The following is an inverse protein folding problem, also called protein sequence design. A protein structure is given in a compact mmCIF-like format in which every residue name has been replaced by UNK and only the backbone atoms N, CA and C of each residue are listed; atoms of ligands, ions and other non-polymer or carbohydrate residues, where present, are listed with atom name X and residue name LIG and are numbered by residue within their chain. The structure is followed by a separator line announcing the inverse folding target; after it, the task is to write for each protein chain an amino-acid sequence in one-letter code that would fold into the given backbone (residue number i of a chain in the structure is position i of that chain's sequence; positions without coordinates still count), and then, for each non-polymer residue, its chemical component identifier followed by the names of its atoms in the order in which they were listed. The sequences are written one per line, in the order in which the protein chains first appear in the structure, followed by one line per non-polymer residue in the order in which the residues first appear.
data_IF_762468966362
#
_entry.id   IF_762468966362
#
_cell.length_a   1.000
_cell.length_b   1.000
_cell.length_c   1.000
_cell.angle_alpha   90.00
_cell.angle_beta   90.00
_cell.angle_gamma   90.00
#
_symmetry.space_group_name_H-M   'P 1'
#
loop_
_entity.id
_entity.type
_entity.pdbx_description
1 polymer ?
#
# COMPACT_ATOMS: atom_id res chain seq x y z
N UNK A 1 -2.63 -4.65 -6.91
CA UNK A 1 -2.01 -3.70 -5.58
C UNK A 1 -2.06 -4.94 -4.50
N UNK A 2 -1.45 -4.89 -3.85
CA UNK A 2 -1.00 -5.47 -1.92
C UNK A 2 -2.33 -5.01 -1.45
N UNK A 3 -3.19 -5.68 -0.69
CA UNK A 3 -4.37 -5.27 0.40
C UNK A 3 -3.91 -5.39 1.41
N UNK A 4 -4.64 -3.85 2.14
CA UNK A 4 -4.24 -3.94 3.61
C UNK A 4 -5.27 -3.78 4.35
N UNK A 5 -5.79 -4.04 5.32
CA UNK A 5 -6.28 -3.67 6.56
C UNK A 5 -6.08 -2.70 7.52
N UNK A 6 -6.93 -1.62 8.08
CA UNK A 6 -6.03 -0.37 8.54
C UNK A 6 -5.20 -0.85 9.64
N UNK A 7 -5.32 -2.08 10.16
CA UNK A 7 -4.13 -2.42 11.26
C UNK A 7 -3.07 -3.21 10.52
N UNK A 8 -2.80 -3.59 9.23
CA UNK A 8 -1.95 -3.98 8.45
C UNK A 8 -1.20 -2.86 8.14
N UNK A 9 -2.12 -2.36 7.45
CA UNK A 9 -1.61 -0.65 7.13
C UNK A 9 -0.24 0.20 7.84
N UNK A 10 -1.03 0.38 9.36
CA UNK A 10 -0.13 1.18 10.38
C UNK A 10 1.05 -0.17 10.62
N UNK A 11 0.84 -1.11 10.57
CA UNK A 11 1.95 -1.81 10.97
C UNK A 11 3.22 -1.78 9.78
N UNK A 12 2.92 -1.74 8.43
CA UNK A 12 3.68 -1.22 7.18
C UNK A 12 4.57 -0.11 6.84
N UNK A 13 2.93 1.09 7.60
CA UNK A 13 3.57 2.56 7.65
C UNK A 13 4.62 2.76 7.72
N UNK A 14 5.08 3.74 7.15
CA UNK A 14 6.72 4.81 7.52
C UNK A 14 7.81 4.06 7.27
N UNK A 15 9.30 5.00 7.77
CA UNK A 15 10.21 4.87 6.67
C UNK A 15 10.80 3.56 7.18
N UNK A 16 11.25 2.55 5.68
CA UNK A 16 11.85 1.43 5.55
C UNK A 16 13.63 1.97 5.72
N UNK A 17 14.04 2.93 5.03
CA UNK A 17 15.49 3.12 4.66
C UNK A 17 15.27 4.71 4.49
N UNK A 18 16.72 5.04 4.30
CA UNK A 18 16.85 6.29 4.58
C UNK A 18 15.63 7.49 3.19
N UNK A 19 14.93 8.27 3.92
CA UNK A 19 14.33 9.22 2.45
C UNK A 19 13.62 8.28 1.66
N UNK A 20 12.88 7.09 1.85
CA UNK A 20 11.96 6.32 1.57
C UNK A 20 10.94 5.66 2.59
N UNK A 21 9.73 6.07 2.50
CA UNK A 21 8.68 5.35 3.81
C UNK A 21 7.45 4.79 2.76
N UNK A 22 6.89 3.55 3.33
CA UNK A 22 5.44 3.31 3.00
C UNK A 22 4.95 4.04 3.48
N UNK A 23 3.69 4.24 2.29
CA UNK A 23 2.88 5.17 2.96
C UNK A 23 1.39 4.40 1.74
N UNK A 24 0.73 3.25 2.60
CA UNK A 24 -0.65 3.06 2.49
C UNK A 24 -1.33 3.83 2.12
N UNK A 25 -2.00 4.02 0.62
CA UNK A 25 -3.13 5.11 0.08
C UNK A 25 -4.80 4.27 0.60
N UNK A 26 -5.41 4.53 1.09
CA UNK A 26 -6.97 4.29 1.53
C UNK A 26 -8.09 4.54 0.03
N UNK A 27 -8.72 3.63 0.01
CA UNK A 27 -9.62 3.38 -1.10
C UNK A 27 -10.80 4.35 -0.89
N UNK A 28 -11.27 4.72 -2.03
CA UNK A 28 -13.24 5.07 -1.64
C UNK A 28 -13.63 4.52 -0.84
N UNK A 29 -13.72 3.28 -0.05
CA UNK A 29 -14.73 2.17 0.65
C UNK A 29 -14.50 2.89 2.20
N UNK A 30 -13.32 3.22 2.55
CA UNK A 30 -13.02 4.12 3.34
C UNK A 30 -11.90 3.23 4.68
N UNK A 31 -11.57 1.99 4.02
CA UNK A 31 -11.84 0.83 5.17
C UNK A 31 -10.70 -0.12 4.35
N UNK A 32 -10.55 0.15 3.34
CA UNK A 32 -9.55 -0.88 2.19
C UNK A 32 -7.92 0.14 1.78
N UNK A 33 -6.58 -0.19 2.57
CA UNK A 33 -5.90 0.42 2.51
C UNK A 33 -4.93 -0.06 1.16
N UNK A 34 -4.02 0.31 0.36
CA UNK A 34 -3.52 -0.54 -0.60
C UNK A 34 -1.96 0.02 -0.82
N UNK A 35 -1.14 -1.17 -1.30
CA UNK A 35 0.38 -0.59 -1.88
C UNK A 35 0.53 -1.17 -3.22
N UNK A 36 1.21 -0.26 -4.07
CA UNK A 36 1.69 -0.49 -5.27
C UNK A 36 2.53 -2.02 -5.30
N UNK A 37 2.77 -2.86 -6.00
CA UNK A 37 3.15 -4.30 -6.18
C UNK A 37 4.80 -3.72 -6.25
N UNK A 38 4.64 -2.95 -7.14
CA UNK A 38 6.46 -2.11 -7.21
C UNK A 38 7.38 -2.38 -5.88
N UNK A 39 6.51 -1.79 -5.12
CA UNK A 39 7.52 -1.98 -3.60
C UNK A 39 7.59 -3.18 -2.77
N UNK A 40 7.72 -4.65 -3.60
CA UNK A 40 7.92 -6.22 -3.11
C UNK A 40 9.36 -6.32 -4.12
N UNK A 41 9.42 -5.47 -5.33
CA UNK A 41 10.84 -5.59 -6.17
C UNK A 41 11.63 -4.01 -5.75
N UNK A 42 11.20 -3.61 -4.97
CA UNK A 42 11.88 -1.91 -4.54
C UNK A 42 12.98 -2.15 -3.63
N UNK A 43 14.49 -2.13 -3.70
CA UNK A 43 15.52 -2.37 -2.95
C UNK A 43 15.31 -1.60 -1.33
N UNK A 44 14.86 -0.49 -1.47
CA UNK A 44 14.39 0.36 -0.29
C UNK A 44 13.40 -0.09 0.32
N UNK A 45 12.76 -1.37 -0.18
CA UNK A 45 12.07 -1.78 0.85
C UNK A 45 11.99 -3.42 0.96
N UNK A 46 13.09 -3.74 1.14
CA UNK A 46 13.89 -4.76 0.99
C UNK A 46 13.46 -5.68 2.91
N UNK A 47 13.96 -5.13 3.47
CA UNK A 47 13.68 -5.72 5.28
C UNK A 47 12.08 -6.02 4.91
N UNK A 48 11.07 -5.30 4.03
CA UNK A 48 9.27 -5.26 4.43
C UNK A 48 8.97 -6.64 3.19
N UNK A 49 9.44 -6.46 2.54
CA UNK A 49 9.18 -7.32 0.76
C UNK A 49 8.80 -8.89 1.14
N UNK A 50 9.37 -9.74 2.60
CA UNK A 50 8.67 -11.01 3.00
C UNK A 50 7.55 -10.70 3.49
N UNK A 51 7.33 -9.77 4.72
CA UNK A 51 5.91 -9.92 5.29
C UNK A 51 5.20 -9.01 4.62
N UNK A 52 5.47 -8.37 3.18
CA UNK A 52 4.39 -7.63 2.37
C UNK A 52 3.94 -8.84 1.24
N UNK A 53 4.70 -9.51 0.75
CA UNK A 53 4.69 -11.03 0.31
C UNK A 53 3.75 -11.61 0.71
N UNK A 54 3.11 -11.34 1.80
CA UNK A 54 2.52 -12.53 2.89
C UNK A 54 0.67 -11.91 3.12
N UNK A 55 0.90 -10.69 2.07
CA UNK A 55 -0.40 -9.93 2.27
C UNK A 55 -1.23 -10.46 0.39
N UNK A 56 -2.74 -10.36 0.61
CA UNK A 56 -3.36 -10.72 -0.79
C UNK A 56 -3.29 -9.44 -1.64
N UNK A 57 -3.01 -10.01 -2.83
CA UNK A 57 -2.83 -8.74 -4.04
C UNK A 57 -4.11 -9.09 -5.22
N UNK A 58 -4.92 -7.99 -4.91
CA UNK A 58 -5.89 -7.62 -6.19
C UNK A 58 -5.27 -6.45 -7.40
N UNK A 59 -6.58 -6.75 -8.64
CA UNK A 59 -6.47 -5.41 -9.17
C UNK A 59 -7.83 -4.46 -8.51
N UNK A 60 -7.27 -3.30 -8.54
CA UNK A 60 -8.37 -2.61 -8.04
C UNK A 60 -8.61 -1.88 -9.10
N UNK A 61 -9.60 -1.40 -9.35
CA UNK A 61 -10.33 -0.46 -10.48
C UNK A 61 -10.35 0.76 -10.47
N UNK A 62 -9.74 1.66 -11.16
CA UNK A 62 -10.06 2.83 -11.04
C UNK A 62 -11.12 4.04 -10.46
N UNK A 63 -12.75 3.03 -10.21
CA UNK A 63 -13.74 3.72 -9.94
C UNK A 63 -13.44 3.38 -8.23
N UNK A 64 -12.60 2.40 -7.87
CA UNK A 64 -12.24 2.23 -6.17
C UNK A 64 -11.14 3.04 -6.13
N UNK A 65 -10.46 3.88 -6.39
CA UNK A 65 -9.77 4.89 -5.72
C UNK A 65 -10.50 6.35 -5.16
N UNK A 66 -9.91 6.63 -4.23
CA UNK A 66 -10.68 8.43 -3.62
C UNK A 66 -10.69 8.77 -5.30
N UNK A 67 -12.00 9.27 -5.66
CA UNK A 67 -12.00 10.23 -6.56
C UNK A 67 -11.65 11.86 -5.91
N UNK A 68 -10.32 12.07 -6.92
CA UNK A 68 -10.27 13.59 -6.81
C UNK A 68 -10.97 13.79 -8.05
N UNK A 69 -11.97 14.99 -6.80
CA UNK A 69 -13.24 15.69 -7.98
C UNK A 69 -12.07 16.66 -8.68
N UNK A 70 -12.29 16.64 -9.79
CA UNK A 70 -11.59 17.88 -10.31
C UNK A 70 -12.68 18.86 -10.40
N UNK A 71 -11.86 19.58 -9.77
CA UNK A 71 -12.42 20.96 -9.76
C UNK A 71 -12.18 22.25 -10.87
#
# INVERSE_FOLDING_TARGET
MIILTAAEADKVRGETSDGHELEPVLLADGVTFVLPEAVLTDPAHAERHELLATFPTREVAQAEWLREDPS
#
